data_IF_219906744804
#
_entry.id   IF_219906744804
#
_cell.length_a   1.000
_cell.length_b   1.000
_cell.length_c   1.000
_cell.angle_alpha   90.00
_cell.angle_beta   90.00
_cell.angle_gamma   90.00
#
_symmetry.space_group_name_H-M   'P 1'
#
loop_
_entity.id
_entity.type
_entity.pdbx_description
1 polymer ?
#
# COMPACT_ATOMS: atom_id res chain seq x y z
N UNK A 1 17.30 2.12 0.08
CA UNK A 1 16.28 2.35 -0.04
C UNK A 1 16.91 1.50 -2.04
N UNK A 2 15.48 0.89 -2.07
CA UNK A 2 15.40 -0.31 -3.24
C UNK A 2 14.37 1.09 -4.00
N UNK A 3 14.94 1.58 -5.44
CA UNK A 3 14.31 1.68 -6.49
C UNK A 3 14.02 1.42 -7.49
N UNK A 4 12.23 1.06 -7.43
CA UNK A 4 11.96 0.13 -9.17
C UNK A 4 11.05 0.95 -9.61
N UNK A 5 11.18 0.81 -11.34
CA UNK A 5 10.04 1.23 -11.88
C UNK A 5 9.47 -0.01 -12.80
N UNK A 6 8.00 0.47 -13.06
CA UNK A 6 7.29 -0.68 -14.20
C UNK A 6 6.06 0.21 -15.04
N UNK A 7 6.46 -0.40 -16.28
CA UNK A 7 5.42 0.37 -17.21
C UNK A 7 3.82 0.11 -16.80
N UNK A 8 3.19 0.97 -16.74
CA UNK A 8 2.01 1.56 -16.36
C UNK A 8 0.96 1.44 -17.77
N UNK A 9 1.49 2.52 -18.80
CA UNK A 9 0.57 2.70 -19.71
C UNK A 9 1.43 3.00 -20.87
N UNK A 10 1.20 2.61 -21.84
CA UNK A 10 1.76 3.38 -23.73
C UNK A 10 0.50 3.59 -23.96
N UNK A 11 0.32 5.11 -24.28
CA UNK A 11 -0.86 5.84 -25.09
C UNK A 11 -0.22 6.89 -25.79
N UNK A 12 -0.24 6.15 -27.43
CA UNK A 12 0.07 7.07 -28.55
C UNK A 12 1.67 7.45 -28.07
N UNK A 13 2.77 6.52 -27.77
CA UNK A 13 4.42 6.91 -27.49
C UNK A 13 4.40 7.62 -25.93
N UNK A 14 3.09 7.97 -25.50
CA UNK A 14 3.71 8.65 -23.77
C UNK A 14 3.20 7.82 -23.10
N UNK A 15 4.34 7.31 -22.08
CA UNK A 15 4.55 6.19 -21.46
C UNK A 15 4.15 6.78 -19.76
N UNK A 16 3.29 5.69 -19.22
CA UNK A 16 3.71 6.20 -17.64
C UNK A 16 4.54 5.01 -16.59
N UNK A 17 4.74 5.31 -15.44
CA UNK A 17 5.82 4.00 -15.11
C UNK A 17 5.08 4.45 -13.78
N UNK A 18 4.94 2.94 -12.94
CA UNK A 18 4.80 2.70 -11.26
C UNK A 18 6.58 3.48 -10.98
N UNK A 19 6.52 3.75 -10.02
CA UNK A 19 7.99 4.24 -9.22
C UNK A 19 7.57 4.35 -7.57
N UNK A 20 8.21 2.88 -7.24
CA UNK A 20 8.37 2.94 -5.80
C UNK A 20 9.88 2.89 -5.45
N UNK A 21 9.78 3.49 -4.01
CA UNK A 21 11.14 3.38 -3.52
C UNK A 21 10.91 2.72 -2.17
N UNK A 22 11.36 1.78 -1.81
CA UNK A 22 10.93 0.68 -0.74
C UNK A 22 12.38 0.99 0.08
N UNK A 23 12.20 0.93 1.60
CA UNK A 23 12.76 0.75 2.72
C UNK A 23 13.85 -0.79 2.49
N UNK A 24 14.85 -1.06 2.61
CA UNK A 24 15.47 -2.21 2.35
C UNK A 24 14.72 -3.53 3.20
N UNK A 25 14.73 -2.79 4.66
CA UNK A 25 13.78 -3.72 6.00
C UNK A 25 12.74 -4.44 5.06
N UNK A 26 12.20 -3.24 4.23
CA UNK A 26 10.77 -3.79 4.37
C UNK A 26 10.52 -4.39 2.89
N UNK A 27 11.78 -4.72 2.45
CA UNK A 27 11.75 -5.60 1.27
C UNK A 27 10.96 -7.17 1.02
N UNK A 28 11.12 -7.32 2.22
CA UNK A 28 10.33 -8.75 2.74
C UNK A 28 9.23 -8.63 2.82
N UNK A 29 8.47 -7.94 2.86
CA UNK A 29 6.97 -8.54 3.16
C UNK A 29 6.36 -7.29 1.79
N UNK A 30 7.00 -6.93 0.77
CA UNK A 30 6.45 -6.94 -0.54
C UNK A 30 5.61 -7.76 -1.17
N UNK A 31 4.54 -7.86 -1.79
CA UNK A 31 3.86 -8.99 -2.50
C UNK A 31 4.76 -8.98 -4.24
N UNK A 32 4.90 -10.02 -4.64
CA UNK A 32 5.37 -10.19 -5.92
C UNK A 32 4.54 -9.52 -7.05
N UNK A 33 3.86 -9.20 -7.12
CA UNK A 33 2.95 -8.59 -8.36
C UNK A 33 2.40 -7.00 -7.32
N UNK A 34 3.41 -6.58 -6.72
CA UNK A 34 3.31 -5.09 -6.30
C UNK A 34 3.29 -4.16 -7.58
N UNK A 35 4.15 -4.37 -8.79
CA UNK A 35 4.16 -3.24 -9.67
C UNK A 35 3.40 -3.87 -10.23
N UNK A 36 2.29 -4.50 -10.86
CA UNK A 36 1.09 -4.22 -11.22
C UNK A 36 0.01 -3.71 -11.21
N UNK A 37 0.57 -2.93 -9.32
CA UNK A 37 -0.67 -1.99 -9.09
C UNK A 37 -0.36 -0.69 -10.12
N UNK A 38 -2.36 -0.21 -10.48
CA UNK A 38 -2.69 0.64 -11.17
C UNK A 38 -1.98 0.40 -12.47
N UNK A 39 -1.97 -0.69 -13.09
CA UNK A 39 -1.95 -1.51 -14.37
C UNK A 39 -3.01 -1.87 -15.19
N UNK A 40 -3.21 -2.15 -15.91
CA UNK A 40 -4.46 -2.96 -16.48
C UNK A 40 -4.40 -4.16 -16.14
N UNK A 41 -3.34 -4.72 -16.14
CA UNK A 41 -3.28 -6.41 -15.17
C UNK A 41 -3.20 -6.31 -13.78
N UNK A 42 -3.40 -5.47 -12.92
CA UNK A 42 -3.86 -5.70 -11.48
C UNK A 42 -5.30 -6.18 -11.42
N UNK A 43 -4.79 -7.48 -10.45
CA UNK A 43 -5.60 -8.77 -10.11
C UNK A 43 -6.30 -8.48 -8.80
N UNK A 44 -5.61 -7.49 -7.73
CA UNK A 44 -5.86 -7.77 -6.70
C UNK A 44 -7.28 -6.95 -5.88
N UNK A 45 -7.86 -6.30 -6.81
CA UNK A 45 -8.91 -5.02 -6.44
C UNK A 45 -9.78 -5.58 -5.78
N UNK A 46 -10.64 -7.07 -5.78
CA UNK A 46 -11.22 -7.97 -4.94
C UNK A 46 -10.84 -8.46 -3.71
N UNK A 47 -9.50 -8.85 -3.70
CA UNK A 47 -8.51 -8.89 -2.15
C UNK A 47 -8.66 -7.92 -1.44
N UNK A 48 -7.92 -6.42 -2.08
CA UNK A 48 -8.22 -5.68 -1.43
C UNK A 48 -9.25 -5.17 -0.60
N UNK A 49 -10.74 -4.97 -0.97
CA UNK A 49 -11.90 -5.17 -0.74
C UNK A 49 -12.18 -6.12 0.14
N UNK A 50 -11.54 -7.05 0.62
CA UNK A 50 -11.97 -8.32 1.27
C UNK A 50 -11.47 -7.74 2.34
N UNK A 51 -9.63 -7.45 2.32
CA UNK A 51 -8.87 -7.57 3.57
C UNK A 51 -9.77 -5.85 4.10
N UNK A 52 -10.01 -5.02 3.43
CA UNK A 52 -10.97 -3.87 4.09
C UNK A 52 -12.17 -4.02 4.68
N UNK A 53 -12.53 -5.15 4.36
CA UNK A 53 -13.93 -5.43 5.03
C UNK A 53 -13.23 -6.32 5.99
N UNK A 54 -12.55 -7.19 6.06
CA UNK A 54 -12.34 -7.69 7.15
C UNK A 54 -11.46 -7.11 8.59
N UNK A 55 -10.82 -6.07 8.09
CA UNK A 55 -9.83 -5.53 9.28
C UNK A 55 -10.67 -4.24 9.80
N UNK A 56 -11.86 -3.73 8.82
CA UNK A 56 -12.70 -2.60 8.81
C UNK A 56 -13.49 -2.58 9.48
N UNK A 57 -14.57 -3.24 8.34
CA UNK A 57 -16.33 -3.42 8.33
C UNK A 57 -17.23 -4.79 9.03
N UNK A 58 -16.21 -5.65 9.21
CA UNK A 58 -16.22 -6.92 10.35
C UNK A 58 -16.01 -6.61 11.72
N UNK A 59 -14.57 -5.81 11.84
CA UNK A 59 -14.34 -5.24 13.47
C UNK A 59 -15.07 -4.98 14.22
N UNK A 60 -15.54 -3.79 13.37
CA UNK A 60 -15.86 -2.51 14.19
C UNK A 60 -17.85 -1.88 13.90
N UNK A 61 -18.57 -2.28 15.09
CA UNK A 61 -19.70 -2.15 14.81
C UNK A 61 -20.21 -0.15 14.59
N UNK A 62 -21.06 0.27 13.90
CA UNK A 62 -21.13 1.53 13.22
C UNK A 62 -21.90 2.19 14.60
N UNK A 63 -22.50 1.62 15.61
CA UNK A 63 -23.03 2.20 16.80
C UNK A 63 -22.50 2.43 17.84
N UNK A 64 -21.61 1.75 17.63
CA UNK A 64 -20.64 1.69 19.10
C UNK A 64 -19.20 2.69 18.48
N UNK A 65 -18.68 2.47 17.86
CA UNK A 65 -17.64 2.62 17.00
C UNK A 65 -17.94 3.91 16.09
N UNK A 66 -18.54 4.69 16.45
CA UNK A 66 -19.10 6.42 15.53
C UNK A 66 -17.59 6.73 14.73
N UNK A 67 -16.83 6.86 15.73
CA UNK A 67 -15.42 7.97 15.40
C UNK A 67 -14.20 6.96 14.20
N UNK A 68 -14.19 5.71 14.50
CA UNK A 68 -13.89 5.10 13.88
C UNK A 68 -14.40 4.95 12.86
N UNK A 69 -15.63 4.78 12.16
CA UNK A 69 -16.56 5.04 11.31
C UNK A 69 -16.12 6.57 10.02
N UNK A 70 -16.24 7.63 10.97
CA UNK A 70 -15.80 8.90 10.47
C UNK A 70 -14.14 8.92 9.84
N UNK A 71 -13.37 8.43 10.87
CA UNK A 71 -12.26 8.98 10.51
C UNK A 71 -11.77 8.01 9.75
N UNK A 72 -12.40 7.12 9.41
CA UNK A 72 -11.84 5.51 8.54
C UNK A 72 -12.83 4.77 7.68
N UNK A 73 -13.67 4.51 8.32
CA UNK A 73 -14.41 3.54 7.46
C UNK A 73 -15.39 4.54 6.57
N UNK A 74 -15.40 5.53 6.77
CA UNK A 74 -16.18 6.56 5.73
C UNK A 74 -15.67 7.67 5.37
N UNK A 75 -14.13 7.34 5.64
CA UNK A 75 -13.04 8.29 4.73
C UNK A 75 -12.34 7.43 3.45
N UNK A 76 -13.18 7.65 2.15
CA UNK A 76 -12.53 7.14 0.80
C UNK A 76 -10.83 7.61 1.03
N UNK A 77 -10.57 8.70 1.33
CA UNK A 77 -8.95 8.89 1.29
C UNK A 77 -8.09 7.85 1.70
N UNK A 78 -8.62 7.79 3.08
CA UNK A 78 -7.98 6.65 3.94
C UNK A 78 -8.27 5.12 3.40
N UNK A 79 -9.42 4.93 3.30
CA UNK A 79 -9.88 3.65 2.13
C UNK A 79 -8.98 3.41 0.98
N UNK A 80 -8.58 4.14 0.14
CA UNK A 80 -7.89 4.17 -0.87
C UNK A 80 -6.37 3.90 -0.32
N UNK A 81 -6.16 4.44 0.38
CA UNK A 81 -4.74 4.09 1.46
C UNK A 81 -4.65 2.55 1.54
N UNK A 82 -5.49 2.98 2.56
CA UNK A 82 -5.62 0.95 2.83
C UNK A 82 -5.56 0.20 1.94
N UNK A 83 -6.29 0.29 0.87
CA UNK A 83 -6.32 -0.54 -0.50
C UNK A 83 -4.76 -0.41 -1.41
N UNK A 84 -4.39 0.49 -1.35
CA UNK A 84 -2.94 0.37 -1.63
C UNK A 84 -2.11 -0.12 -0.84
N UNK A 85 -1.94 0.03 0.44
CA UNK A 85 -1.22 -1.06 1.39
C UNK A 85 -1.19 -2.46 1.01
N UNK A 86 -3.22 -3.05 0.94
CA UNK A 86 -3.00 -4.49 0.41
C UNK A 86 -2.85 -4.97 -0.84
N UNK A 87 -2.56 -3.98 -1.51
CA UNK A 87 -2.21 -4.49 -2.79
C UNK A 87 -0.82 -4.70 -2.95
N UNK A 88 -0.15 -4.15 -1.96
CA UNK A 88 2.01 -4.00 -2.36
C UNK A 88 1.88 -5.14 -0.70
N UNK A 89 1.63 -5.14 -0.23
CA UNK A 89 2.04 -5.79 1.22
C UNK A 89 1.60 -7.31 1.22
N UNK A 90 2.73 -8.16 1.23
CA UNK A 90 2.21 -9.74 1.18
C UNK A 90 1.60 -10.39 3.21
N UNK A 91 0.16 -10.35 3.07
CA UNK A 91 -0.03 -10.82 4.25
C UNK A 91 0.64 -11.55 4.96
N UNK A 92 0.97 -13.06 4.33
CA UNK A 92 1.99 -13.67 5.29
C UNK A 92 2.99 -13.64 5.23
N UNK A 93 3.89 -12.76 4.75
CA UNK A 93 5.13 -12.06 4.82
C UNK A 93 5.28 -10.98 5.45
N UNK A 94 4.35 -10.40 6.19
CA UNK A 94 4.41 -9.27 6.83
C UNK A 94 3.91 -10.02 8.23
N UNK A 95 3.09 -11.07 8.80
CA UNK A 95 2.34 -12.12 9.46
C UNK A 95 4.14 -12.94 10.31
N UNK A 96 4.84 -12.77 9.12
CA UNK A 96 5.49 -13.58 9.49
C UNK A 96 7.42 -12.36 10.16
N UNK A 97 6.88 -11.21 9.30
CA UNK A 97 7.59 -10.22 9.64
C UNK A 97 7.88 -9.65 11.20
N UNK A 98 6.54 -9.69 11.36
CA UNK A 98 5.96 -8.96 12.74
C UNK A 98 6.61 -10.54 13.74
N UNK A 99 6.49 -11.75 13.59
CA UNK A 99 7.17 -12.51 14.14
C UNK A 99 8.85 -13.16 14.60
N UNK A 100 9.30 -12.28 13.52
CA UNK A 100 10.59 -12.20 13.95
C UNK A 100 10.87 -10.90 14.07
N UNK A 101 10.22 -9.70 14.23
CA UNK A 101 10.49 -8.22 14.90
C UNK A 101 9.49 -7.63 15.69
N UNK A 102 9.72 -8.26 16.85
CA UNK A 102 8.41 -7.99 17.88
C UNK A 102 9.02 -6.09 18.36
N UNK A 103 9.99 -5.85 18.02
CA UNK A 103 10.56 -4.54 18.60
C UNK A 103 11.18 -4.20 17.68
N UNK A 104 10.54 -2.98 16.94
CA UNK A 104 11.06 -1.89 15.67
C UNK A 104 11.98 -0.58 15.88
N UNK A 105 13.30 -0.39 15.86
CA UNK A 105 13.90 0.73 15.99
C UNK A 105 13.53 1.55 15.22
N UNK A 106 13.67 2.99 15.34
CA UNK A 106 13.57 3.98 14.40
C UNK A 106 12.16 3.28 13.44
N UNK A 107 10.98 3.73 13.56
CA UNK A 107 10.14 2.74 12.99
C UNK A 107 9.89 3.77 11.88
N UNK A 108 9.91 5.51 12.05
CA UNK A 108 9.93 6.38 11.13
C UNK A 108 10.67 6.07 9.85
N UNK A 109 12.13 5.71 9.84
CA UNK A 109 12.79 5.47 8.54
C UNK A 109 12.41 4.03 7.96
N UNK A 110 11.63 3.38 8.47
CA UNK A 110 10.61 2.28 7.60
C UNK A 110 9.24 2.76 6.82
N UNK A 111 10.34 3.50 5.27
CA UNK A 111 9.16 3.92 4.60
C UNK A 111 8.92 3.03 2.68
N UNK A 112 7.95 3.29 2.84
CA UNK A 112 7.48 3.00 1.24
C UNK A 112 6.99 4.04 0.76
N UNK A 113 7.53 4.94 -0.17
CA UNK A 113 7.25 5.87 -1.15
C UNK A 113 6.65 4.97 -2.68
N UNK A 114 5.51 5.61 -2.91
CA UNK A 114 4.82 5.79 -4.50
C UNK A 114 4.32 6.65 -5.12
N UNK A 115 5.15 6.50 -6.25
CA UNK A 115 4.18 7.45 -6.93
C UNK A 115 4.35 6.90 -8.87
N UNK A 116 4.01 8.00 -9.80
CA UNK A 116 3.91 8.33 -11.23
C UNK A 116 4.78 9.02 -11.84
N UNK A 117 5.92 8.35 -12.45
CA UNK A 117 6.66 9.08 -13.44
C UNK A 117 6.50 8.82 -14.72
N UNK A 118 6.16 9.73 -15.50
CA UNK A 118 5.96 9.70 -17.11
C UNK A 118 7.24 10.11 -18.19
N UNK A 119 7.17 9.69 -19.33
CA UNK A 119 8.19 9.61 -20.54
C UNK A 119 8.33 11.10 -20.72
N UNK A 120 8.60 12.28 -20.49
CA UNK A 120 8.30 13.30 -19.91
C UNK A 120 9.55 13.71 -18.87
N UNK A 121 9.46 12.82 -17.67
CA UNK A 121 10.31 13.24 -16.75
C UNK A 121 9.76 13.93 -15.27
N UNK A 122 8.21 14.04 -15.63
CA UNK A 122 7.38 14.31 -14.35
C UNK A 122 7.42 13.26 -13.54
N UNK A 123 7.38 13.30 -12.02
CA UNK A 123 7.39 12.69 -11.42
C UNK A 123 6.25 13.37 -10.27
N UNK A 124 5.24 12.58 -9.86
CA UNK A 124 3.89 12.68 -9.20
C UNK A 124 4.11 12.01 -8.04
N UNK A 125 4.21 12.13 -6.72
CA UNK A 125 4.37 11.39 -5.85
C UNK A 125 2.76 11.14 -5.04
N UNK A 126 2.34 9.70 -4.63
CA UNK A 126 1.14 9.77 -4.68
C UNK A 126 1.24 9.21 -3.13
N UNK A 127 1.93 8.13 -2.86
CA UNK A 127 1.96 7.77 -1.46
C UNK A 127 3.03 8.05 -0.44
N UNK A 128 3.30 8.43 1.06
CA UNK A 128 4.00 8.25 1.36
C UNK A 128 3.77 7.36 2.80
N UNK A 129 4.05 6.04 2.84
CA UNK A 129 3.32 5.26 4.04
C UNK A 129 4.70 4.59 5.21
N UNK A 130 4.42 4.74 5.79
CA UNK A 130 5.37 3.93 6.99
C UNK A 130 5.00 2.31 7.42
N UNK A 131 6.16 2.34 8.26
CA UNK A 131 5.63 0.46 8.95
C UNK A 131 4.31 0.80 10.30
N UNK A 132 4.50 2.10 10.29
CA UNK A 132 3.35 2.21 10.92
C UNK A 132 1.71 2.16 10.55
N UNK A 133 2.02 2.53 9.78
CA UNK A 133 0.96 2.79 8.41
C UNK A 133 0.31 1.79 8.42
N UNK A 134 1.59 0.52 7.70
CA UNK A 134 0.87 -0.58 7.46
C UNK A 134 0.39 -1.99 8.42
N UNK A 135 0.80 -1.83 9.77
CA UNK A 135 0.99 -2.12 10.97
C UNK A 135 -0.56 -1.88 11.52
N UNK A 136 -1.36 -0.68 11.21
CA UNK A 136 -2.56 0.05 11.61
C UNK A 136 -3.62 -0.56 10.71
N UNK A 137 -3.29 -0.67 9.63
CA UNK A 137 -3.85 -1.43 8.87
C UNK A 137 -4.53 -2.73 8.74
N UNK A 138 -3.59 -3.74 9.05
CA UNK A 138 -3.59 -5.32 9.31
C UNK A 138 -4.05 -5.44 10.63
#
# INVERSE_FOLDING_TARGET
MIKTTALISDENGYKKYNLFEIHEDLQNIIADDYLEYSTSNFKKAAYCELMYKKNFYDKYDETTYKEVYVRYINNEKFKDKAKFIYSIIDYDKYVKFVEENQTIENPNELIISYGVVDSDGVKIEIYNIGIVDISFVF
#
